data_IF_316344751198
#
_entry.id   IF_316344751198
#
_cell.length_a   1.000
_cell.length_b   1.000
_cell.length_c   1.000
_cell.angle_alpha   90.00
_cell.angle_beta   90.00
_cell.angle_gamma   90.00
#
_symmetry.space_group_name_H-M   'P 1'
#
loop_
_entity.id
_entity.type
_entity.pdbx_description
1 polymer ?
#
# COMPACT_ATOMS: atom_id res chain seq x y z
N UNK A 1 -14.94 20.61 15.73
CA UNK A 1 -14.56 19.33 16.74
C UNK A 1 -14.94 18.17 15.63
N UNK A 2 -14.09 17.23 14.94
CA UNK A 2 -14.08 16.48 13.70
C UNK A 2 -15.05 15.37 14.15
N UNK A 3 -16.07 14.99 12.92
CA UNK A 3 -16.60 14.11 12.79
C UNK A 3 -15.91 13.28 12.45
N UNK A 4 -15.77 11.67 13.29
CA UNK A 4 -15.32 10.81 11.98
C UNK A 4 -16.63 9.45 11.64
N UNK A 5 -16.22 9.04 10.33
CA UNK A 5 -17.35 8.08 10.04
C UNK A 5 -16.49 7.05 9.67
N UNK A 6 -17.34 6.48 9.25
CA UNK A 6 -16.76 4.53 9.15
C UNK A 6 -16.63 4.62 7.75
N UNK A 7 -15.44 3.74 7.30
CA UNK A 7 -15.03 3.49 6.25
C UNK A 7 -15.10 1.82 6.01
N UNK A 8 -15.61 1.32 5.30
CA UNK A 8 -15.33 0.08 4.76
C UNK A 8 -14.59 -0.38 3.57
N UNK A 9 -12.97 -1.07 3.73
CA UNK A 9 -12.03 -1.34 2.61
C UNK A 9 -13.06 -2.43 2.14
N UNK A 10 -12.51 -2.62 0.51
CA UNK A 10 -13.20 -3.64 0.00
C UNK A 10 -12.73 -5.11 0.57
N UNK A 11 -11.75 -5.24 1.11
CA UNK A 11 -11.23 -6.58 1.70
C UNK A 11 -12.24 -7.03 3.11
N UNK A 12 -13.20 -5.69 3.71
CA UNK A 12 -13.74 -5.97 4.43
C UNK A 12 -13.42 -5.47 6.10
N UNK A 13 -12.11 -4.36 5.69
CA UNK A 13 -11.83 -3.81 7.03
C UNK A 13 -12.39 -2.36 7.16
N UNK A 14 -12.63 -2.51 8.41
CA UNK A 14 -13.58 -1.20 8.78
C UNK A 14 -12.65 -0.38 9.58
N UNK A 15 -12.57 1.16 9.30
CA UNK A 15 -12.25 1.77 9.82
C UNK A 15 -12.81 2.99 9.94
N UNK A 16 -12.03 3.98 10.89
CA UNK A 16 -13.21 4.96 11.42
C UNK A 16 -12.10 6.31 11.49
N UNK A 17 -12.84 6.71 10.55
CA UNK A 17 -11.33 8.25 10.20
C UNK A 17 -12.31 9.63 9.87
N UNK A 18 -11.62 10.97 10.07
CA UNK A 18 -12.07 12.03 9.66
C UNK A 18 -11.25 12.38 8.44
N UNK A 19 -11.63 13.85 7.51
CA UNK A 19 -10.83 13.91 6.69
C UNK A 19 -9.52 13.94 6.67
N UNK A 20 -9.23 14.18 7.73
CA UNK A 20 -7.34 14.24 8.31
C UNK A 20 -6.94 13.45 7.96
N UNK A 21 -7.50 11.95 8.78
CA UNK A 21 -7.66 11.02 9.15
C UNK A 21 -7.09 9.78 7.71
N UNK A 22 -7.84 10.57 6.77
CA UNK A 22 -7.94 10.16 5.34
C UNK A 22 -6.97 10.39 4.72
N UNK A 23 -6.25 11.86 4.69
CA UNK A 23 -5.47 11.96 4.08
C UNK A 23 -3.74 11.40 4.68
N UNK A 24 -3.90 11.30 5.97
CA UNK A 24 -2.65 10.47 6.58
C UNK A 24 -2.44 9.36 5.83
N UNK A 25 -3.92 8.34 6.22
CA UNK A 25 -4.14 6.97 5.19
C UNK A 25 -3.68 6.84 3.88
N UNK A 26 -3.67 7.87 3.18
CA UNK A 26 -3.72 8.00 1.86
C UNK A 26 -2.22 8.21 1.67
N UNK A 27 -1.53 9.07 2.19
CA UNK A 27 -0.31 9.31 2.64
C UNK A 27 0.88 8.15 2.82
N UNK A 28 0.63 7.22 4.30
CA UNK A 28 1.04 6.12 4.35
C UNK A 28 0.26 4.85 3.49
N UNK A 29 -0.03 4.76 2.74
CA UNK A 29 -0.45 3.70 1.57
C UNK A 29 -0.03 3.95 0.36
N UNK A 30 0.44 4.74 0.17
CA UNK A 30 1.29 5.56 -0.81
C UNK A 30 2.61 5.31 -0.74
N UNK A 31 3.07 5.91 0.13
CA UNK A 31 4.55 5.58 0.81
C UNK A 31 4.89 4.21 0.88
N UNK A 32 3.67 3.05 1.70
CA UNK A 32 3.93 1.56 1.39
C UNK A 32 4.20 1.01 0.17
N UNK A 33 3.00 1.83 -0.94
CA UNK A 33 3.47 1.03 -2.61
C UNK A 33 4.56 1.36 -3.23
N UNK A 34 5.14 2.95 -2.69
CA UNK A 34 6.18 3.03 -3.43
C UNK A 34 7.27 2.37 -2.94
N UNK A 35 6.94 1.98 -1.37
CA UNK A 35 8.39 0.85 -1.16
C UNK A 35 8.38 -0.40 -1.30
N UNK A 36 7.53 -0.77 -1.79
CA UNK A 36 7.00 -1.93 -2.29
C UNK A 36 8.06 -2.21 -3.90
N UNK A 37 7.27 -0.80 -4.65
CA UNK A 37 7.52 -0.97 -6.03
C UNK A 37 9.06 -0.32 -6.31
N UNK A 38 9.92 0.46 -4.97
CA UNK A 38 10.98 0.27 -5.13
C UNK A 38 11.73 -1.34 -5.01
N UNK A 39 11.36 -2.18 -4.40
CA UNK A 39 12.22 -3.17 -4.17
C UNK A 39 11.46 -4.29 -5.07
N UNK A 40 9.85 -4.44 -5.58
CA UNK A 40 10.25 -4.83 -6.74
C UNK A 40 11.29 -4.73 -8.17
N UNK A 41 11.50 -3.29 -8.51
CA UNK A 41 12.70 -2.74 -9.25
C UNK A 41 14.22 -3.64 -9.10
N UNK A 42 14.43 -3.57 -7.88
CA UNK A 42 15.80 -3.94 -7.55
C UNK A 42 15.50 -5.44 -7.47
N UNK A 43 14.65 -6.22 -7.11
CA UNK A 43 14.72 -7.62 -7.49
C UNK A 43 14.67 -8.16 -9.00
N UNK A 44 14.41 -7.26 -9.89
CA UNK A 44 14.49 -6.73 -11.37
C UNK A 44 16.14 -7.27 -11.83
N UNK A 45 16.47 -6.40 -10.83
CA UNK A 45 18.29 -5.98 -11.13
C UNK A 45 18.81 -7.68 -10.94
N UNK A 46 19.45 -8.39 -11.94
CA UNK A 46 20.06 -9.09 -12.16
C UNK A 46 20.96 -9.40 -11.37
N UNK A 47 21.76 -8.40 -11.23
CA UNK A 47 22.99 -8.22 -10.20
C UNK A 47 23.02 -8.80 -8.66
N UNK A 48 21.95 -7.74 -8.75
CA UNK A 48 21.20 -8.20 -7.12
C UNK A 48 20.39 -9.66 -6.67
N UNK A 49 20.09 -9.61 -7.36
CA UNK A 49 19.36 -11.07 -7.39
C UNK A 49 20.73 -12.03 -7.18
N UNK A 50 21.67 -12.31 -7.74
CA UNK A 50 22.97 -12.77 -8.18
C UNK A 50 23.75 -13.19 -7.08
N UNK A 51 23.42 -11.90 -6.45
CA UNK A 51 24.44 -12.04 -4.97
C UNK A 51 24.01 -12.06 -3.48
N UNK A 52 22.25 -12.14 -4.18
CA UNK A 52 21.65 -12.09 -2.91
C UNK A 52 21.53 -13.67 -2.01
N UNK A 53 22.60 -14.19 -2.50
CA UNK A 53 22.62 -15.57 -1.38
C UNK A 53 21.26 -16.25 -1.53
N UNK A 54 20.11 -16.11 -1.70
CA UNK A 54 19.21 -17.07 -2.05
C UNK A 54 17.99 -16.99 -0.89
N UNK A 55 18.95 -16.04 0.02
CA UNK A 55 18.11 -15.75 1.45
C UNK A 55 16.88 -14.47 1.44
N UNK A 56 17.15 -14.14 0.83
CA UNK A 56 16.30 -12.56 0.42
C UNK A 56 15.11 -12.81 -0.43
N UNK A 57 15.37 -13.83 -1.35
CA UNK A 57 14.09 -14.07 -2.01
C UNK A 57 13.10 -14.90 -1.66
N UNK A 58 13.41 -15.75 -0.53
CA UNK A 58 11.92 -15.96 0.11
C UNK A 58 11.32 -14.89 0.88
N UNK A 59 11.72 -14.30 0.92
CA UNK A 59 10.96 -12.99 2.01
C UNK A 59 10.30 -12.26 1.09
N UNK A 60 10.89 -11.61 -0.22
CA UNK A 60 9.94 -10.74 -1.15
C UNK A 60 10.40 -11.47 -1.97
N UNK A 61 9.19 -12.81 -2.69
CA UNK A 61 9.54 -13.05 -3.81
C UNK A 61 8.15 -12.18 -4.26
N UNK A 62 8.60 -11.99 -6.14
CA UNK A 62 7.39 -11.47 -6.81
C UNK A 62 6.60 -11.31 -6.55
N UNK A 63 5.79 -12.84 -6.26
CA UNK A 63 4.11 -12.83 -6.07
C UNK A 63 3.93 -11.94 -5.23
N UNK A 64 4.87 -11.94 -4.15
CA UNK A 64 4.53 -11.27 -2.48
C UNK A 64 4.46 -9.92 -2.95
N UNK A 65 5.32 -9.58 -3.75
CA UNK A 65 5.58 -8.23 -3.87
C UNK A 65 4.21 -7.38 -4.44
N UNK A 66 4.21 -8.24 -5.58
CA UNK A 66 2.63 -7.65 -6.67
C UNK A 66 1.27 -8.11 -6.10
N UNK A 67 0.98 -9.08 -4.40
CA UNK A 67 0.48 -8.71 -4.44
C UNK A 67 0.06 -7.30 -3.32
N UNK A 68 1.41 -7.62 -2.39
CA UNK A 68 1.52 -6.42 -1.89
C UNK A 68 0.97 -4.61 -2.57
N UNK A 69 1.95 -4.43 -3.66
CA UNK A 69 0.97 -3.38 -4.70
C UNK A 69 -0.06 -3.96 -4.92
N UNK A 70 -0.47 -4.36 -5.54
CA UNK A 70 -2.45 -4.39 -5.68
C UNK A 70 -2.54 -3.98 -4.69
N UNK A 71 -2.43 -4.23 -3.34
CA UNK A 71 -3.38 -4.44 -2.28
C UNK A 71 -3.06 -2.74 -1.90
N UNK A 72 -1.98 -2.15 -1.74
CA UNK A 72 -2.04 -0.75 -1.18
C UNK A 72 -2.71 0.03 -2.43
N UNK A 73 -1.82 -0.36 -3.28
CA UNK A 73 -2.98 0.65 -4.84
C UNK A 73 -4.45 0.79 -4.38
N UNK A 74 -5.02 0.03 -4.34
CA UNK A 74 -6.14 -0.53 -4.48
C UNK A 74 -6.99 0.54 -2.83
N UNK A 75 -6.20 0.37 -2.33
CA UNK A 75 -5.96 1.07 -0.73
C UNK A 75 -6.38 2.56 -0.79
N UNK A 76 -5.22 3.22 -1.63
CA UNK A 76 -4.83 4.71 -2.22
C UNK A 76 -6.23 5.17 -2.93
N UNK A 77 -6.48 3.92 -4.34
CA UNK A 77 -7.79 3.91 -5.05
C UNK A 77 -9.10 4.39 -3.86
N UNK A 78 -9.16 3.76 -3.17
CA UNK A 78 -10.15 3.56 -1.72
C UNK A 78 -10.31 5.23 -1.23
N UNK A 79 -9.21 4.91 -0.60
CA UNK A 79 -9.14 6.45 0.41
C UNK A 79 -9.04 7.64 -0.53
N UNK A 80 -9.08 7.41 -2.02
CA UNK A 80 -9.16 8.71 -2.89
C UNK A 80 -10.22 9.18 -3.04
N UNK A 81 -11.34 8.18 -3.10
CA UNK A 81 -12.40 8.36 -3.53
C UNK A 81 -13.54 8.83 -2.18
N UNK A 82 -12.92 8.05 -0.97
CA UNK A 82 -13.78 8.93 0.13
C UNK A 82 -13.13 10.29 0.58
N UNK A 83 -12.01 10.89 0.04
CA UNK A 83 -11.51 12.05 0.17
C UNK A 83 -12.26 13.23 -0.78
N UNK A 84 -13.12 12.48 -1.76
CA UNK A 84 -12.88 13.11 -3.00
C UNK A 84 -14.68 13.33 -2.81
N UNK A 85 -15.24 12.08 -2.05
CA UNK A 85 -16.64 12.27 -1.46
C UNK A 85 -17.33 13.10 -0.17
N UNK A 86 -15.91 13.66 0.36
CA UNK A 86 -16.26 14.22 1.70
C UNK A 86 -17.34 15.30 1.60
N UNK A 87 -17.72 15.52 2.47
CA UNK A 87 -18.81 16.96 2.02
C UNK A 87 -18.48 17.44 4.37
#
# INVERSE_FOLDING_TARGET
MAMKKHYTFSTGEIIEADLDDLKTLLRENQQYYDNYEEVFSSLEDDDYVARGNGFCDRKYSDDFIEGQMEKYAQRVKEIEGWIEKWH
#
